data_IF_417186234305
#
_entry.id   IF_417186234305
#
_cell.length_a   1.000
_cell.length_b   1.000
_cell.length_c   1.000
_cell.angle_alpha   90.00
_cell.angle_beta   90.00
_cell.angle_gamma   90.00
#
_symmetry.space_group_name_H-M   'P 1'
#
loop_
_entity.id
_entity.type
_entity.pdbx_description
1 polymer ?
#
# COMPACT_ATOMS: atom_id res chain seq x y z
N UNK A 1 13.87 -8.65 5.17
CA UNK A 1 12.87 -8.78 4.70
C UNK A 1 12.26 -8.26 3.23
N UNK A 2 12.83 -7.32 3.03
CA UNK A 2 12.50 -6.23 1.71
C UNK A 2 13.06 -7.64 0.52
N UNK A 3 13.66 -8.67 0.09
CA UNK A 3 14.26 -9.07 -0.99
C UNK A 3 13.02 -10.14 -2.10
N UNK A 4 12.61 -10.61 -1.03
CA UNK A 4 10.84 -11.05 -1.99
C UNK A 4 10.35 -10.09 -2.39
N UNK A 5 9.57 -9.00 -1.81
CA UNK A 5 8.81 -8.22 -2.97
C UNK A 5 9.71 -7.91 -3.78
N UNK A 6 10.74 -7.38 -3.90
CA UNK A 6 11.32 -6.86 -4.51
C UNK A 6 11.69 -7.79 -6.18
N UNK A 7 11.93 -8.73 -5.54
CA UNK A 7 12.11 -10.43 -6.39
C UNK A 7 10.92 -10.31 -7.37
N UNK A 8 9.74 -9.95 -6.86
CA UNK A 8 8.73 -10.29 -7.41
C UNK A 8 8.17 -9.00 -8.33
N UNK A 9 8.83 -8.18 -8.00
CA UNK A 9 8.73 -6.79 -8.61
C UNK A 9 9.22 -7.18 -10.01
N UNK A 10 10.68 -7.07 -10.02
CA UNK A 10 11.61 -7.30 -11.25
C UNK A 10 11.48 -8.27 -12.13
N UNK A 11 10.92 -10.03 -11.65
CA UNK A 11 9.97 -10.96 -12.72
C UNK A 11 8.88 -10.17 -13.47
N UNK A 12 8.08 -9.36 -12.54
CA UNK A 12 6.87 -9.10 -13.42
C UNK A 12 7.33 -7.82 -14.34
N UNK A 13 8.39 -6.94 -14.32
CA UNK A 13 8.43 -5.94 -14.68
C UNK A 13 9.73 -6.64 -15.62
N UNK A 14 10.21 -7.84 -15.75
CA UNK A 14 11.07 -7.93 -17.06
C UNK A 14 10.50 -8.83 -17.50
N UNK A 15 9.55 -9.69 -17.22
CA UNK A 15 8.26 -10.61 -18.27
C UNK A 15 7.38 -9.31 -18.96
N UNK A 16 7.01 -8.24 -18.31
CA UNK A 16 6.50 -7.16 -18.97
C UNK A 16 7.15 -6.36 -19.92
N UNK A 17 8.12 -6.39 -19.99
CA UNK A 17 9.25 -5.69 -21.40
C UNK A 17 9.49 -6.60 -22.23
N UNK A 18 9.89 -7.94 -21.89
CA UNK A 18 9.92 -9.14 -22.87
C UNK A 18 8.70 -9.15 -23.53
N UNK A 19 7.53 -9.12 -22.83
CA UNK A 19 6.51 -8.57 -23.90
C UNK A 19 6.20 -7.68 -25.01
N UNK A 20 6.71 -6.68 -24.28
CA UNK A 20 6.74 -5.16 -25.15
C UNK A 20 7.57 -5.43 -26.19
N UNK A 21 8.77 -6.24 -25.96
CA UNK A 21 10.00 -6.62 -27.30
C UNK A 21 9.22 -7.52 -28.30
N UNK A 22 9.09 -8.45 -27.73
CA UNK A 22 9.21 -10.02 -28.54
C UNK A 22 7.88 -9.58 -29.51
N UNK A 23 8.29 -9.41 -30.49
CA UNK A 23 6.62 -9.45 -31.84
C UNK A 23 6.23 -10.65 -32.01
N UNK A 24 6.27 -11.81 -31.36
CA UNK A 24 5.81 -12.82 -31.09
C UNK A 24 4.48 -13.39 -30.08
N UNK A 25 4.88 -12.25 -28.69
CA UNK A 25 4.04 -11.80 -27.72
C UNK A 25 2.97 -10.29 -27.51
N UNK A 26 3.24 -9.81 -29.02
CA UNK A 26 2.09 -8.83 -29.23
C UNK A 26 1.41 -8.97 -30.77
N UNK A 27 0.26 -8.44 -30.58
CA UNK A 27 -0.66 -8.52 -31.64
C UNK A 27 0.47 -7.86 -32.97
N UNK A 28 0.22 -8.34 -34.23
CA UNK A 28 0.75 -7.42 -35.31
C UNK A 28 0.67 -6.11 -35.15
N UNK A 29 1.23 -5.25 -35.91
CA UNK A 29 0.91 -3.67 -35.96
C UNK A 29 -0.20 -3.84 -37.05
N UNK A 30 -1.03 -2.91 -36.73
CA UNK A 30 -2.12 -2.71 -37.51
C UNK A 30 -1.76 -1.36 -38.86
N UNK A 31 -2.02 -1.39 -40.13
CA UNK A 31 -1.86 -0.96 -40.86
C UNK A 31 -3.03 0.30 -41.16
N UNK A 32 -3.14 1.43 -41.26
CA UNK A 32 -4.07 2.11 -40.97
C UNK A 32 -5.45 1.68 -42.35
N UNK A 33 -6.41 1.93 -41.83
CA UNK A 33 -8.24 1.13 -42.42
C UNK A 33 -8.39 0.13 -42.43
N UNK A 34 -7.17 -0.95 -41.61
CA UNK A 34 -7.71 -2.22 -41.61
C UNK A 34 -8.33 -2.56 -40.01
N UNK A 35 -9.42 -3.82 -39.96
CA UNK A 35 -9.38 -3.89 -38.62
C UNK A 35 -8.44 -4.41 -37.82
N UNK A 36 -8.51 -3.72 -37.09
CA UNK A 36 -7.26 -4.55 -35.85
C UNK A 36 -7.15 -5.97 -35.26
N UNK A 37 -6.17 -7.01 -35.50
CA UNK A 37 -6.05 -8.37 -34.85
C UNK A 37 -6.46 -8.07 -33.29
N UNK A 38 -7.15 -8.42 -32.41
CA UNK A 38 -6.83 -8.61 -31.25
C UNK A 38 -6.15 -9.35 -30.90
N UNK A 39 -5.23 -9.30 -29.43
CA UNK A 39 -4.36 -9.84 -28.95
C UNK A 39 -5.09 -11.35 -28.77
N UNK A 40 -4.31 -12.42 -29.19
CA UNK A 40 -4.24 -14.03 -28.70
C UNK A 40 -4.54 -14.17 -26.98
N UNK A 41 -5.51 -15.15 -27.12
CA UNK A 41 -5.48 -15.32 -25.36
C UNK A 41 -3.78 -15.98 -24.48
N UNK A 42 -2.91 -15.84 -25.21
CA UNK A 42 -1.68 -16.87 -24.86
C UNK A 42 -1.00 -15.18 -24.28
N UNK A 43 -1.37 -13.73 -25.18
CA UNK A 43 -0.48 -13.05 -25.02
C UNK A 43 -1.02 -12.03 -24.26
N UNK A 44 -2.59 -12.31 -24.45
CA UNK A 44 -2.95 -11.45 -23.15
C UNK A 44 -2.66 -11.94 -21.83
N UNK A 45 -2.45 -13.68 -21.75
CA UNK A 45 -2.39 -14.41 -20.35
C UNK A 45 -1.15 -13.73 -19.70
N UNK A 46 -0.03 -13.80 -20.66
CA UNK A 46 1.39 -12.91 -20.35
C UNK A 46 1.52 -12.06 -19.89
N UNK A 47 0.49 -10.88 -20.05
CA UNK A 47 0.32 -9.47 -20.17
C UNK A 47 -0.18 -9.69 -18.89
N UNK A 48 -1.41 -10.24 -18.44
CA UNK A 48 -2.04 -9.92 -17.16
C UNK A 48 -0.81 -10.73 -16.05
N UNK A 49 -0.48 -11.85 -16.50
CA UNK A 49 0.52 -12.68 -15.43
C UNK A 49 1.52 -11.25 -15.15
N UNK A 50 2.26 -11.07 -15.64
CA UNK A 50 3.23 -9.97 -15.69
C UNK A 50 2.79 -8.60 -14.84
N UNK A 51 2.00 -8.14 -14.81
CA UNK A 51 0.52 -6.71 -14.61
C UNK A 51 0.46 -7.57 -13.07
N UNK A 52 0.11 -8.13 -12.73
CA UNK A 52 -0.63 -8.88 -11.56
C UNK A 52 1.16 -8.84 -10.72
N UNK A 53 2.07 -9.84 -11.23
CA UNK A 53 3.13 -10.07 -9.98
C UNK A 53 4.21 -8.64 -10.33
N UNK A 54 3.72 -7.66 -11.22
CA UNK A 54 4.48 -6.13 -10.91
C UNK A 54 3.10 -5.37 -9.65
N UNK A 55 1.90 -5.76 -10.11
CA UNK A 55 1.60 -5.18 -9.23
C UNK A 55 1.67 -5.79 -7.67
N UNK A 56 1.43 -6.99 -7.36
CA UNK A 56 2.13 -7.54 -5.91
C UNK A 56 3.01 -7.35 -5.91
N UNK A 57 4.64 -7.35 -6.17
CA UNK A 57 5.62 -6.47 -5.95
C UNK A 57 5.58 -5.35 -5.71
N UNK A 58 5.12 -4.65 -6.42
CA UNK A 58 4.51 -2.76 -5.94
C UNK A 58 4.26 -2.74 -4.53
N UNK A 59 2.92 -3.61 -4.37
CA UNK A 59 2.22 -3.13 -3.45
C UNK A 59 2.65 -3.60 -2.05
N UNK A 60 3.79 -4.61 -2.25
CA UNK A 60 4.78 -4.93 -1.37
C UNK A 60 6.06 -4.44 -0.77
N UNK A 61 6.31 -3.27 -2.07
CA UNK A 61 7.44 -2.63 -1.72
C UNK A 61 7.06 -1.43 -0.84
N UNK A 62 6.06 -0.77 -1.08
CA UNK A 62 6.13 0.95 -0.96
C UNK A 62 5.54 1.11 0.81
N UNK A 63 4.65 0.19 1.43
CA UNK A 63 4.19 0.26 2.62
C UNK A 63 5.94 -0.24 3.40
N UNK A 64 7.03 -1.20 2.76
CA UNK A 64 8.11 -1.33 3.53
C UNK A 64 9.47 -0.86 3.28
N UNK A 65 9.06 -0.05 2.79
CA UNK A 65 10.24 0.98 2.42
C UNK A 65 10.09 2.18 2.79
N UNK A 66 8.76 2.75 3.48
CA UNK A 66 8.72 3.76 4.18
C UNK A 66 8.74 3.88 5.64
N UNK A 67 8.36 2.11 6.05
CA UNK A 67 8.67 1.79 7.49
C UNK A 67 10.05 1.69 8.25
N UNK A 68 10.73 0.91 7.04
CA UNK A 68 12.33 0.23 6.89
C UNK A 68 13.13 1.77 7.21
N UNK A 69 12.97 2.78 6.17
CA UNK A 69 13.42 4.04 6.44
C UNK A 69 13.13 4.99 7.70
N UNK A 70 11.93 4.96 8.30
CA UNK A 70 11.53 5.20 9.71
C UNK A 70 12.69 4.38 10.92
N UNK A 71 12.63 3.08 10.88
CA UNK A 71 13.19 2.34 11.53
C UNK A 71 14.90 2.04 11.76
N UNK A 72 15.56 3.35 10.80
CA UNK A 72 17.05 3.42 10.99
C UNK A 72 17.09 4.63 11.71
N UNK A 73 16.23 5.65 12.44
CA UNK A 73 16.48 6.43 13.36
C UNK A 73 15.45 6.03 14.49
N UNK A 74 16.36 6.53 15.79
CA UNK A 74 15.79 6.71 17.19
C UNK A 74 14.71 7.31 17.78
N UNK A 75 13.58 7.18 17.56
CA UNK A 75 12.65 8.60 18.20
C UNK A 75 12.38 8.81 19.67
N UNK A 76 13.48 8.06 19.99
CA UNK A 76 14.05 8.64 21.89
C UNK A 76 14.52 9.73 21.69
N UNK A 77 15.40 9.73 21.25
CA UNK A 77 16.82 10.75 21.08
C UNK A 77 15.95 12.33 20.01
N UNK A 78 15.41 13.30 20.86
CA UNK A 78 15.18 14.70 19.95
C UNK A 78 16.27 14.76 19.00
N UNK A 79 17.38 14.78 19.02
CA UNK A 79 17.89 14.99 17.87
C UNK A 79 17.88 14.35 16.74
N UNK A 80 17.55 13.07 16.69
CA UNK A 80 17.76 12.05 15.78
C UNK A 80 16.04 12.53 15.21
N UNK A 81 15.60 12.53 15.96
CA UNK A 81 13.56 12.98 15.53
C UNK A 81 13.67 13.87 14.58
N UNK A 82 14.75 15.34 15.02
CA UNK A 82 14.58 16.85 13.59
C UNK A 82 15.38 15.69 12.58
N UNK A 83 16.02 14.75 12.52
CA UNK A 83 16.71 14.11 11.22
C UNK A 83 15.77 13.07 10.14
N UNK A 84 14.80 12.51 11.13
CA UNK A 84 13.51 11.64 10.57
C UNK A 84 12.91 12.99 9.86
N UNK A 85 12.40 13.85 10.38
CA UNK A 85 11.81 14.64 9.70
C UNK A 85 12.32 15.10 8.60
N UNK A 86 13.65 15.74 8.50
CA UNK A 86 14.24 16.18 7.36
C UNK A 86 14.50 15.20 6.21
N UNK A 87 14.58 13.88 6.59
CA UNK A 87 14.64 12.76 5.95
C UNK A 87 12.75 12.56 5.54
N UNK A 88 12.10 12.69 5.97
CA UNK A 88 10.86 12.36 5.37
C UNK A 88 10.54 13.90 4.36
N UNK A 89 10.82 14.89 4.84
CA UNK A 89 10.62 15.94 4.24
C UNK A 89 11.37 15.84 2.13
N UNK A 90 12.73 15.25 2.68
CA UNK A 90 13.21 14.98 1.63
C UNK A 90 13.02 13.90 0.25
N UNK A 91 12.31 13.32 1.42
CA UNK A 91 11.63 11.69 0.58
C UNK A 91 10.74 11.73 -0.58
N UNK A 92 9.45 12.56 0.11
CA UNK A 92 8.45 13.03 -0.33
C UNK A 92 8.53 14.47 -1.41
N UNK A 93 9.54 15.01 -1.39
CA UNK A 93 10.18 16.26 -2.72
C UNK A 93 10.29 15.09 -3.35
N UNK A 94 11.58 14.07 -3.38
CA UNK A 94 11.75 13.11 -4.22
C UNK A 94 10.73 12.39 -4.86
N UNK A 95 9.74 11.31 -4.04
CA UNK A 95 8.82 11.32 -4.69
C UNK A 95 7.78 11.81 -5.57
N UNK A 96 7.51 13.40 -5.42
CA UNK A 96 6.82 14.41 -6.21
C UNK A 96 7.67 14.47 -7.70
N UNK A 97 8.85 14.85 -7.59
CA UNK A 97 9.45 14.79 -8.60
C UNK A 97 10.08 13.72 -9.44
N UNK A 98 10.17 12.44 -8.83
CA UNK A 98 9.87 11.72 -9.88
C UNK A 98 8.33 11.29 -10.56
N UNK A 99 7.60 11.25 -9.73
CA UNK A 99 6.15 11.47 -10.12
C UNK A 99 5.82 11.99 -11.79
N UNK A 100 6.42 13.47 -11.65
CA UNK A 100 6.83 14.32 -12.50
C UNK A 100 7.46 13.79 -14.04
N UNK A 101 8.47 13.62 -13.57
CA UNK A 101 8.98 12.92 -14.76
C UNK A 101 8.86 11.49 -14.93
N UNK A 102 8.09 10.64 -14.31
CA UNK A 102 7.27 9.59 -14.91
C UNK A 102 5.87 10.26 -15.96
N UNK A 103 5.13 11.21 -15.39
CA UNK A 103 4.20 11.02 -16.34
C UNK A 103 4.93 12.12 -17.64
N UNK A 104 5.90 12.69 -17.46
CA UNK A 104 6.49 13.67 -18.85
C UNK A 104 7.27 12.71 -19.36
N UNK A 105 8.84 12.46 -18.95
CA UNK A 105 9.93 12.00 -19.48
C UNK A 105 9.39 10.14 -20.15
N UNK A 106 8.71 9.81 -18.94
CA UNK A 106 8.71 8.30 -19.29
C UNK A 106 7.47 7.78 -20.12
N UNK A 107 6.68 8.59 -20.27
CA UNK A 107 5.40 8.57 -21.05
C UNK A 107 5.85 8.88 -22.50
N UNK A 108 6.67 9.98 -22.57
CA UNK A 108 7.15 10.49 -23.65
C UNK A 108 7.95 9.24 -24.43
N UNK A 109 8.97 8.81 -23.75
CA UNK A 109 9.50 7.56 -23.99
C UNK A 109 8.70 6.21 -24.42
N UNK A 110 7.78 6.00 -24.04
CA UNK A 110 6.31 4.85 -24.29
C UNK A 110 5.85 5.71 -25.50
N UNK A 111 5.48 6.60 -25.78
CA UNK A 111 4.73 7.28 -26.87
C UNK A 111 5.51 7.29 -28.38
N UNK A 112 6.73 7.79 -27.96
CA UNK A 112 7.61 8.03 -29.20
C UNK A 112 8.60 7.02 -29.79
N UNK A 113 9.41 6.45 -28.72
CA UNK A 113 10.30 5.42 -28.90
C UNK A 113 9.62 4.52 -28.68
N UNK A 114 8.97 3.98 -27.96
CA UNK A 114 8.51 2.72 -27.96
C UNK A 114 8.05 1.84 -26.35
N UNK A 115 7.58 1.15 -26.06
CA UNK A 115 7.46 0.42 -25.15
C UNK A 115 8.72 -0.24 -23.98
N UNK A 116 9.32 -1.00 -25.32
CA UNK A 116 10.22 -1.29 -24.83
C UNK A 116 11.35 -0.87 -23.66
N UNK A 117 11.59 0.63 -24.38
CA UNK A 117 12.78 1.71 -23.48
C UNK A 117 11.77 1.98 -22.40
N UNK A 118 10.45 2.44 -22.58
CA UNK A 118 9.64 2.95 -21.62
C UNK A 118 9.80 2.00 -20.52
N UNK A 119 9.71 0.64 -20.72
CA UNK A 119 9.08 0.23 -19.68
C UNK A 119 10.89 -0.42 -19.13
N UNK A 120 11.79 -0.35 -20.04
CA UNK A 120 13.21 -0.78 -19.42
C UNK A 120 13.81 0.00 -18.46
N UNK A 121 13.49 1.49 -19.32
CA UNK A 121 14.62 2.03 -18.10
C UNK A 121 14.46 2.52 -16.27
N UNK A 122 12.78 2.30 -16.14
CA UNK A 122 12.37 1.88 -15.15
C UNK A 122 12.97 0.50 -14.25
N UNK A 123 13.17 -0.54 -14.78
CA UNK A 123 13.30 -1.84 -14.93
C UNK A 123 15.26 -1.43 -14.76
N UNK A 124 15.84 -0.82 -15.35
CA UNK A 124 17.71 -0.64 -14.92
C UNK A 124 17.87 0.38 -13.72
N UNK A 125 16.36 1.07 -13.26
CA UNK A 125 16.72 1.98 -11.95
C UNK A 125 16.02 0.90 -10.97
N UNK A 126 14.85 0.57 -11.37
CA UNK A 126 15.01 -0.57 -9.86
C UNK A 126 16.31 -1.55 -9.78
N UNK A 127 16.91 -2.22 -10.60
CA UNK A 127 18.42 -2.97 -10.73
C UNK A 127 19.05 -2.40 -10.01
N UNK A 128 19.70 -0.70 -10.27
CA UNK A 128 20.60 -0.47 -9.81
C UNK A 128 20.15 0.06 -8.51
N UNK A 129 18.83 0.10 -8.07
CA UNK A 129 18.09 0.26 -6.24
C UNK A 129 18.68 -0.84 -5.52
N UNK A 130 18.45 -2.15 -5.87
CA UNK A 130 18.66 -3.45 -5.39
C UNK A 130 20.11 -3.51 -5.23
N UNK A 131 21.00 -3.00 -5.77
CA UNK A 131 22.49 -3.58 -5.81
C UNK A 131 23.18 -2.37 -4.58
N UNK A 132 22.03 -1.21 -4.79
CA UNK A 132 22.27 0.02 -4.21
C UNK A 132 22.03 -0.45 -2.64
N UNK A 133 21.10 -1.02 -2.48
CA UNK A 133 20.28 -1.36 -1.26
C UNK A 133 21.43 -2.98 -0.37
N UNK A 134 21.97 -3.65 -1.38
CA UNK A 134 22.59 -4.74 -0.84
C UNK A 134 23.75 -4.23 -0.67
N UNK A 135 24.65 -2.93 -0.83
CA UNK A 135 25.69 -2.79 -0.83
C UNK A 135 26.27 -1.91 0.83
N UNK A 136 24.67 -1.41 0.79
CA UNK A 136 24.14 -0.63 2.14
C UNK A 136 24.03 -1.50 3.27
N UNK A 137 23.50 -2.85 3.19
CA UNK A 137 23.22 -3.29 3.78
C UNK A 137 23.97 -3.66 5.25
N UNK A 138 25.03 -3.54 5.34
CA UNK A 138 26.35 -3.16 7.03
C UNK A 138 25.73 -2.42 7.50
N UNK A 139 25.31 -1.24 7.08
CA UNK A 139 24.94 0.15 7.64
C UNK A 139 23.79 -0.05 8.52
N UNK A 140 22.81 -0.61 7.93
CA UNK A 140 21.15 -0.84 8.11
C UNK A 140 21.15 -1.17 9.65
N UNK A 141 20.62 -0.08 10.54
CA UNK A 141 19.53 -1.26 11.82
C UNK A 141 18.70 -2.32 11.86
N UNK A 142 18.98 -3.37 12.01
CA UNK A 142 17.83 -4.44 12.05
C UNK A 142 17.19 -4.66 13.31
N UNK A 143 15.97 -4.18 13.16
CA UNK A 143 14.67 -4.31 13.97
C UNK A 143 14.69 -6.07 14.46
N UNK A 144 14.19 -6.31 15.04
CA UNK A 144 13.72 -7.38 15.77
C UNK A 144 12.30 -7.72 14.94
N UNK A 145 12.00 -9.07 15.15
CA UNK A 145 10.44 -9.55 14.25
C UNK A 145 10.03 -9.54 15.20
N UNK A 146 8.49 -8.41 15.50
CA UNK A 146 7.57 -8.34 16.00
C UNK A 146 6.17 -8.66 16.30
N UNK A 147 6.31 -10.38 14.94
CA UNK A 147 5.46 -10.68 14.57
C UNK A 147 4.54 -10.28 13.78
N UNK A 148 2.99 -10.98 13.08
CA UNK A 148 2.09 -10.23 12.07
C UNK A 148 0.80 -9.66 13.01
N UNK A 149 0.55 -8.72 13.05
CA UNK A 149 -0.57 -7.85 13.20
C UNK A 149 -2.11 -8.58 12.91
N UNK A 150 -1.86 -9.01 12.14
CA UNK A 150 -3.23 -9.72 10.98
C UNK A 150 -3.44 -10.97 12.08
N UNK A 151 -2.24 -12.02 12.61
CA UNK A 151 -2.16 -12.96 13.15
C UNK A 151 -2.76 -12.64 14.41
N UNK A 152 -2.53 -11.82 15.61
CA UNK A 152 -3.48 -11.35 16.74
C UNK A 152 -4.61 -10.80 16.37
N UNK A 153 -5.02 -10.30 15.49
CA UNK A 153 -6.31 -10.27 15.27
C UNK A 153 -7.26 -11.17 14.69
N UNK A 154 -6.92 -12.04 14.23
CA UNK A 154 -7.25 -13.75 13.70
C UNK A 154 -7.26 -14.19 15.50
N UNK A 155 -6.49 -14.32 16.17
CA UNK A 155 -6.04 -15.02 17.61
C UNK A 155 -7.09 -14.63 18.30
N UNK A 156 -7.64 -13.33 18.41
CA UNK A 156 -8.41 -12.26 18.99
C UNK A 156 -9.76 -12.97 18.26
N UNK A 157 -10.34 -12.86 17.65
CA UNK A 157 -11.58 -13.37 16.79
C UNK A 157 -12.01 -14.90 16.98
N UNK A 158 -10.66 -15.72 17.11
CA UNK A 158 -11.00 -16.78 17.49
C UNK A 158 -10.99 -17.25 19.17
N UNK A 159 -10.55 -17.03 19.72
CA UNK A 159 -10.49 -17.03 20.98
C UNK A 159 -11.91 -16.18 21.67
N UNK A 160 -12.33 -14.93 20.99
CA UNK A 160 -13.51 -14.37 21.49
C UNK A 160 -14.81 -15.56 21.14
N UNK A 161 -15.22 -16.38 19.80
CA UNK A 161 -15.87 -17.10 19.17
C UNK A 161 -15.55 -18.33 20.21
N UNK A 162 -14.54 -18.75 20.85
CA UNK A 162 -14.27 -20.21 21.50
C UNK A 162 -15.10 -20.04 22.77
N UNK A 163 -14.73 -18.71 23.33
CA UNK A 163 -15.26 -18.45 24.54
C UNK A 163 -16.77 -17.84 24.68
N UNK A 164 -17.65 -17.75 23.37
CA UNK A 164 -18.89 -17.10 23.22
C UNK A 164 -20.05 -17.09 24.53
N UNK A 165 -19.88 -18.61 24.95
CA UNK A 165 -21.14 -19.27 25.69
C UNK A 165 -20.52 -19.24 26.73
N UNK A 166 -19.18 -18.00 27.36
CA UNK A 166 -18.87 -17.16 28.68
C UNK A 166 -19.86 -16.72 29.49
N UNK A 167 -20.58 -16.24 30.80
CA UNK A 167 -20.77 -15.20 30.88
C UNK A 167 -19.96 -13.94 31.14
N UNK A 168 -20.35 -13.16 30.89
CA UNK A 168 -19.50 -11.86 30.73
C UNK A 168 -19.26 -10.92 32.48
N UNK A 169 -17.78 -10.79 32.30
CA UNK A 169 -17.60 -10.36 33.97
C UNK A 169 -17.88 -8.97 33.86
N UNK A 170 -17.99 -8.62 35.09
CA UNK A 170 -18.49 -7.38 35.32
C UNK A 170 -17.52 -6.20 35.97
N UNK A 171 -16.23 -6.54 36.20
CA UNK A 171 -15.40 -6.13 36.79
C UNK A 171 -13.80 -6.06 35.56
N UNK A 172 -13.85 -5.21 35.15
CA UNK A 172 -12.68 -4.70 33.75
C UNK A 172 -11.24 -5.32 34.32
N UNK A 173 -10.97 -5.47 35.80
CA UNK A 173 -9.78 -5.94 36.41
C UNK A 173 -9.56 -7.14 36.39
N UNK A 174 -10.72 -8.03 36.10
CA UNK A 174 -10.38 -9.38 35.99
C UNK A 174 -9.92 -10.19 34.75
N UNK A 175 -9.81 -9.47 33.89
CA UNK A 175 -9.58 -9.14 32.08
C UNK A 175 -7.87 -9.41 32.20
N UNK A 176 -7.55 -10.78 31.79
CA UNK A 176 -6.15 -11.01 31.26
C UNK A 176 -5.68 -9.59 30.81
N UNK A 177 -4.82 -9.45 31.66
CA UNK A 177 -3.21 -8.24 31.51
C UNK A 177 -1.86 -8.62 31.49
N UNK A 178 -0.56 -8.64 30.49
CA UNK A 178 0.46 -8.90 30.32
C UNK A 178 1.45 -8.06 29.62
N UNK A 179 2.13 -7.43 31.00
CA UNK A 179 3.56 -6.33 29.96
C UNK A 179 4.25 -6.46 29.79
N UNK A 180 4.44 -7.65 29.60
CA UNK A 180 6.02 -8.71 29.10
C UNK A 180 5.24 -8.95 27.31
N UNK A 181 4.15 -9.38 27.27
CA UNK A 181 3.79 -9.94 26.66
C UNK A 181 3.65 -8.99 25.19
N UNK A 182 2.78 -7.89 26.11
CA UNK A 182 2.83 -6.45 25.02
C UNK A 182 3.58 -5.53 24.90
N UNK A 183 4.76 -5.52 25.11
CA UNK A 183 5.85 -4.99 25.33
C UNK A 183 6.23 -4.30 23.70
N UNK A 184 6.57 -4.92 23.09
CA UNK A 184 6.81 -4.91 21.51
C UNK A 184 5.47 -4.16 20.93
N UNK A 185 4.49 -4.53 21.45
CA UNK A 185 3.47 -3.59 20.62
C UNK A 185 2.91 -2.44 20.94
N UNK A 186 3.21 -2.14 21.96
CA UNK A 186 2.54 -0.75 23.43
C UNK A 186 3.59 0.21 23.19
N UNK A 187 4.90 -0.03 21.79
CA UNK A 187 5.63 1.13 21.99
C UNK A 187 4.95 2.62 21.90
N UNK A 188 4.22 2.49 21.34
CA UNK A 188 3.32 3.91 21.14
C UNK A 188 1.78 4.05 22.37
N UNK A 189 1.96 3.12 23.10
CA UNK A 189 0.86 3.63 24.39
C UNK A 189 0.59 2.20 24.92
N UNK A 190 -0.54 2.23 25.59
CA UNK A 190 -1.51 1.29 25.93
C UNK A 190 -2.41 1.56 25.72
N UNK A 191 -3.14 0.27 24.56
CA UNK A 191 -4.59 0.55 24.81
C UNK A 191 -5.53 0.05 25.82
N UNK A 192 -6.23 0.77 26.52
CA UNK A 192 -7.31 0.32 28.04
C UNK A 192 -8.80 0.71 27.23
N UNK A 193 -9.04 -0.56 28.14
CA UNK A 193 -10.50 -1.17 28.26
C UNK A 193 -11.52 -0.20 28.05
N UNK A 194 -12.28 -0.37 26.97
CA UNK A 194 -13.55 0.40 26.68
C UNK A 194 -15.05 -0.43 26.72
N UNK A 195 -15.86 0.18 27.16
CA UNK A 195 -17.17 -0.66 27.17
C UNK A 195 -17.96 -1.11 25.72
N UNK A 196 -17.41 -0.46 25.02
CA UNK A 196 -18.07 -1.09 23.26
C UNK A 196 -17.50 -2.60 23.11
N UNK A 197 -18.17 -2.89 22.17
CA UNK A 197 -18.10 -4.63 21.43
C UNK A 197 -17.52 -5.52 22.49
N UNK A 198 -18.29 -5.37 23.75
CA UNK A 198 -18.19 -6.28 25.00
C UNK A 198 -17.74 -7.53 24.57
N UNK A 199 -18.67 -8.68 23.51
CA UNK A 199 -18.21 -9.68 22.98
C UNK A 199 -16.89 -9.97 22.98
N UNK A 200 -16.48 -9.25 22.65
CA UNK A 200 -14.77 -9.22 21.96
C UNK A 200 -13.97 -9.83 23.19
N UNK A 201 -14.35 -8.74 24.55
CA UNK A 201 -13.81 -8.78 26.01
C UNK A 201 -13.79 -10.59 26.26
N UNK A 202 -14.46 -11.43 26.14
CA UNK A 202 -14.34 -12.60 26.12
C UNK A 202 -13.24 -13.26 25.73
N UNK A 203 -12.25 -12.76 24.54
CA UNK A 203 -11.51 -13.51 24.32
C UNK A 203 -9.97 -13.06 25.45
N UNK A 204 -10.37 -12.29 26.78
CA UNK A 204 -9.18 -11.91 27.47
C UNK A 204 -10.42 -12.22 28.89
N UNK A 205 -10.90 -12.90 28.76
CA UNK A 205 -11.13 -13.91 30.23
C UNK A 205 -10.84 -15.02 30.78
N UNK A 206 -9.92 -14.76 31.35
CA UNK A 206 -9.52 -16.25 32.04
C UNK A 206 -10.43 -17.36 32.42
N UNK A 207 -10.22 -18.67 32.04
CA UNK A 207 -10.54 -19.80 32.58
C UNK A 207 -9.67 -20.59 33.38
N UNK A 208 -10.53 -21.73 33.76
CA UNK A 208 -9.52 -23.00 34.70
C UNK A 208 -8.62 -23.75 33.59
N UNK A 209 -8.92 -23.60 32.76
CA UNK A 209 -8.25 -24.46 31.94
C UNK A 209 -7.18 -23.97 31.41
N UNK A 210 -6.84 -22.50 31.29
CA UNK A 210 -6.10 -21.52 30.92
C UNK A 210 -4.80 -21.66 31.98
N UNK A 211 -5.14 -21.61 33.22
CA UNK A 211 -4.27 -22.38 34.30
C UNK A 211 -3.59 -23.73 34.13
N UNK A 212 -4.71 -24.56 33.61
CA UNK A 212 -4.23 -26.38 33.63
C UNK A 212 -2.87 -26.20 32.49
N UNK A 213 -2.76 -25.23 31.52
CA UNK A 213 -1.97 -25.20 30.60
C UNK A 213 -0.65 -25.00 31.06
N UNK A 214 -0.40 -24.67 32.56
CA UNK A 214 0.52 -24.30 32.78
C UNK A 214 2.47 -24.44 32.45
N UNK A 215 1.66 -23.87 30.93
CA UNK A 215 3.61 -23.46 29.85
C UNK A 215 3.86 -21.87 30.74
N UNK A 216 5.06 -21.65 30.25
CA UNK A 216 5.31 -20.07 30.82
C UNK A 216 5.03 -19.26 29.88
N UNK A 217 4.51 -19.74 28.63
CA UNK A 217 3.41 -18.45 27.83
C UNK A 217 2.22 -19.02 27.78
N UNK A 218 1.15 -18.30 27.72
CA UNK A 218 -0.33 -18.55 27.40
C UNK A 218 -0.49 -18.93 25.86
N UNK A 219 -1.70 -19.24 25.84
CA UNK A 219 -1.81 -19.86 24.47
C UNK A 219 -2.67 -18.86 23.72
N UNK A 220 -2.29 -17.85 22.83
CA UNK A 220 -2.59 -16.79 22.36
C UNK A 220 -3.77 -17.02 21.44
N UNK A 221 -4.55 -18.53 21.16
CA UNK A 221 -5.44 -18.85 20.18
C UNK A 221 -6.72 -19.28 21.13
N UNK A 222 -6.89 -18.64 22.28
CA UNK A 222 -7.83 -18.99 23.10
C UNK A 222 -7.75 -18.24 24.80
N UNK A 223 -6.61 -17.71 25.02
CA UNK A 223 -6.26 -16.23 25.55
C UNK A 223 -5.43 -15.13 25.13
N UNK A 224 -6.28 -13.83 25.07
CA UNK A 224 -5.33 -12.53 24.53
C UNK A 224 -5.44 -11.94 25.70
N UNK A 225 -4.67 -10.65 25.76
CA UNK A 225 -5.00 -9.15 26.72
C UNK A 225 -5.18 -8.81 26.43
N UNK A 226 -5.78 -7.48 26.86
CA UNK A 226 -7.35 -6.71 27.17
C UNK A 226 -6.64 -5.54 25.77
N UNK A 227 -5.10 -5.32 25.82
CA UNK A 227 -4.35 -4.51 24.65
C UNK A 227 -4.71 -5.37 23.33
N UNK A 228 -4.54 -6.56 22.70
CA UNK A 228 -5.17 -6.81 21.87
C UNK A 228 -6.50 -7.02 21.55
N UNK A 229 -7.14 -7.15 22.36
CA UNK A 229 -8.76 -6.77 21.80
C UNK A 229 -9.43 -5.51 21.61
N UNK A 230 -8.64 -4.38 22.81
CA UNK A 230 -8.87 -3.13 21.96
C UNK A 230 -7.99 -2.66 20.83
N UNK A 231 -6.60 -3.54 20.42
CA UNK A 231 -6.52 -2.94 18.96
C UNK A 231 -7.56 -3.63 17.96
N UNK A 232 -8.26 -4.58 18.20
CA UNK A 232 -9.00 -5.14 16.99
C UNK A 232 -10.34 -4.14 17.05
N UNK A 233 -11.12 -4.01 18.76
CA UNK A 233 -12.50 -2.78 18.46
C UNK A 233 -11.58 -1.83 17.74
N UNK A 234 -10.40 -1.36 17.57
CA UNK A 234 -9.95 -0.16 16.94
C UNK A 234 -10.51 0.13 15.91
N UNK A 235 -9.31 -1.60 15.05
CA UNK A 235 -9.88 -1.28 13.81
C UNK A 235 -10.93 -1.62 13.37
N UNK A 236 -12.05 -1.75 14.10
CA UNK A 236 -13.66 -2.32 13.60
C UNK A 236 -14.40 -1.06 14.07
N UNK A 237 -13.93 -0.01 15.01
CA UNK A 237 -14.35 1.20 15.26
C UNK A 237 -13.75 2.13 13.93
N UNK A 238 -12.78 2.03 13.20
CA UNK A 238 -12.10 2.83 11.81
C UNK A 238 -12.79 1.93 10.60
N UNK A 239 -13.57 1.12 10.77
CA UNK A 239 -13.92 0.41 9.58
C UNK A 239 -15.05 0.82 8.79
N UNK A 240 -16.62 1.98 9.30
CA UNK A 240 -16.93 2.88 8.56
C UNK A 240 -16.56 3.80 8.08
N UNK A 241 -15.00 4.49 8.47
CA UNK A 241 -14.55 5.46 8.04
C UNK A 241 -13.67 5.08 6.62
N UNK A 242 -13.17 3.53 6.54
CA UNK A 242 -12.54 3.60 5.40
C UNK A 242 -13.77 2.90 4.79
N UNK A 243 -14.83 2.38 4.81
CA UNK A 243 -15.90 2.19 3.68
C UNK A 243 -16.42 3.59 3.29
N UNK A 244 -16.35 4.38 3.47
CA UNK A 244 -16.47 5.45 3.13
C UNK A 244 -15.80 6.35 1.78
N UNK A 245 -14.34 5.47 2.29
CA UNK A 245 -12.84 6.00 1.74
C UNK A 245 -12.94 5.29 0.46
N UNK A 246 -14.02 4.23 0.22
CA UNK A 246 -13.91 3.11 -0.73
C UNK A 246 -14.54 4.15 -2.94
N UNK A 247 -15.44 4.95 -1.69
CA UNK A 247 -15.79 6.18 -3.44
C UNK A 247 -14.76 7.19 -4.05
N UNK A 248 -14.15 7.37 -2.79
CA UNK A 248 -13.25 8.30 -2.94
C UNK A 248 -11.78 7.80 -3.91
N UNK A 249 -12.03 6.54 -3.33
CA UNK A 249 -11.09 6.00 -4.35
C UNK A 249 -10.91 5.80 -6.16
N UNK A 250 -12.14 5.25 -5.58
CA UNK A 250 -13.06 4.68 -6.86
C UNK A 250 -13.09 6.06 -7.81
N UNK A 251 -13.50 7.07 -7.76
CA UNK A 251 -13.24 8.15 -8.31
C UNK A 251 -12.01 8.67 -9.12
N UNK A 252 -11.24 8.80 -7.74
CA UNK A 252 -9.38 8.69 -8.02
C UNK A 252 -9.10 7.79 -9.45
N UNK A 253 -9.83 6.20 -8.87
CA UNK A 253 -9.23 5.47 -10.30
C UNK A 253 -9.41 6.04 -11.87
N UNK A 254 -10.82 6.37 -11.93
CA UNK A 254 -11.82 6.50 -12.80
C UNK A 254 -10.68 7.68 -13.57
N UNK A 255 -10.30 9.01 -13.01
CA UNK A 255 -9.31 9.66 -13.36
C UNK A 255 -8.36 9.54 -14.09
N UNK A 256 -7.79 8.41 -14.01
CA UNK A 256 -6.30 7.91 -14.65
C UNK A 256 -7.11 6.84 -15.91
N UNK A 257 -8.16 6.63 -16.40
CA UNK A 257 -8.94 5.82 -17.48
C UNK A 257 -9.47 7.08 -18.19
N UNK A 258 -10.40 7.20 -17.88
CA UNK A 258 -11.16 8.10 -18.40
C UNK A 258 -10.99 9.80 -19.08
N UNK A 259 -10.26 10.00 -18.09
CA UNK A 259 -9.27 11.58 -18.76
C UNK A 259 -8.46 11.29 -20.02
N UNK A 260 -7.80 9.99 -19.90
CA UNK A 260 -6.90 9.68 -20.59
C UNK A 260 -7.89 9.54 -22.48
N UNK A 261 -9.03 8.76 -22.14
CA UNK A 261 -9.51 8.41 -23.43
C UNK A 261 -10.05 10.02 -23.90
N UNK A 262 -9.93 10.73 -23.33
CA UNK A 262 -11.03 11.98 -23.57
C UNK A 262 -9.89 12.89 -24.48
N UNK A 263 -8.74 12.77 -23.30
CA UNK A 263 -7.12 13.40 -23.82
C UNK A 263 -7.03 13.14 -25.32
N UNK A 264 -7.27 11.96 -25.81
CA UNK A 264 -6.97 11.50 -26.91
C UNK A 264 -7.51 11.97 -28.02
N UNK A 265 -9.45 12.34 -27.93
CA UNK A 265 -9.76 12.50 -28.85
C UNK A 265 -9.44 14.35 -28.91
N UNK A 266 -8.88 14.96 -28.04
CA UNK A 266 -8.32 16.52 -27.59
C UNK A 266 -7.44 16.64 -28.86
N UNK A 267 -7.48 18.08 -28.84
CA UNK A 267 -6.29 18.84 -29.66
C UNK A 267 -5.07 19.16 -29.00
N UNK A 268 -3.69 18.21 -28.51
CA UNK A 268 -3.02 18.28 -27.87
C UNK A 268 -1.39 19.32 -28.84
N UNK A 269 -1.80 19.78 -29.77
CA UNK A 269 -0.98 20.77 -30.40
C UNK A 269 -0.99 22.36 -29.22
N UNK A 270 0.25 22.15 -29.05
CA UNK A 270 1.14 23.84 -28.07
C UNK A 270 0.41 24.45 -29.11
N UNK A 271 -0.27 25.19 -29.90
CA UNK A 271 -0.01 26.58 -30.35
C UNK A 271 -0.17 27.73 -29.34
N UNK A 272 1.29 28.26 -28.80
CA UNK A 272 0.64 29.40 -28.41
C UNK A 272 0.18 30.61 -28.52
N UNK A 273 -0.60 30.55 -27.96
CA UNK A 273 -1.68 31.66 -28.26
C UNK A 273 -1.31 32.65 -27.71
N UNK A 274 -1.14 34.32 -28.85
CA UNK A 274 0.10 34.92 -28.14
C UNK A 274 -0.87 35.90 -27.67
N UNK A 275 -2.03 35.68 -27.04
CA UNK A 275 -2.96 37.03 -26.63
C UNK A 275 -3.45 36.53 -25.19
N UNK A 276 -3.07 37.52 -24.24
CA UNK A 276 -3.40 37.03 -22.82
C UNK A 276 -5.00 37.54 -22.43
N UNK A 277 -5.53 38.40 -23.24
CA UNK A 277 -7.04 38.44 -23.04
C UNK A 277 -7.85 37.61 -22.93
N UNK A 278 -7.47 36.59 -23.39
CA UNK A 278 -8.43 35.38 -23.85
C UNK A 278 -8.61 34.06 -22.45
N UNK A 279 -7.24 34.38 -21.68
CA UNK A 279 -7.30 33.48 -20.36
C UNK A 279 -8.39 33.42 -18.92
N UNK A 280 -8.87 34.85 -19.19
CA UNK A 280 -10.14 35.15 -18.11
C UNK A 280 -11.26 34.67 -18.32
N UNK A 281 -11.48 34.09 -19.70
CA UNK A 281 -12.45 33.96 -20.41
C UNK A 281 -12.90 32.47 -20.28
N UNK A 282 -11.83 31.89 -20.76
CA UNK A 282 -11.78 30.30 -20.92
C UNK A 282 -11.82 29.43 -19.41
N UNK A 283 -11.37 30.18 -18.73
CA UNK A 283 -11.39 29.33 -16.98
C UNK A 283 -12.22 29.78 -16.36
N UNK A 284 -12.97 31.15 -16.61
CA UNK A 284 -14.31 30.69 -15.99
C UNK A 284 -15.39 30.00 -16.53
N UNK A 285 -15.84 29.85 -17.51
CA UNK A 285 -16.72 28.49 -17.94
C UNK A 285 -16.06 27.35 -17.68
N UNK A 286 -15.44 27.00 -17.46
CA UNK A 286 -14.99 25.58 -17.15
C UNK A 286 -14.71 25.20 -15.70
N UNK A 287 -14.80 26.34 -14.80
CA UNK A 287 -15.09 26.25 -13.42
C UNK A 287 -16.42 25.94 -12.93
N UNK A 288 -17.21 26.66 -13.66
CA UNK A 288 -18.54 26.61 -13.93
C UNK A 288 -19.45 25.14 -13.65
N UNK A 289 -18.70 24.69 -14.93
CA UNK A 289 -19.19 23.10 -15.46
C UNK A 289 -19.19 22.21 -14.45
N UNK A 290 -17.88 22.28 -13.76
CA UNK A 290 -17.20 21.41 -12.11
C UNK A 290 -17.96 21.07 -11.30
N UNK A 291 -18.98 22.18 -10.78
CA UNK A 291 -19.44 22.12 -9.71
C UNK A 291 -21.15 21.87 -9.79
N UNK A 292 -21.84 21.27 -10.43
CA UNK A 292 -23.30 20.89 -11.09
C UNK A 292 -22.96 19.15 -10.90
N UNK A 293 -22.69 18.58 -10.31
CA UNK A 293 -22.86 16.95 -10.23
C UNK A 293 -22.59 16.83 -8.74
N UNK A 294 -23.06 16.93 -7.90
CA UNK A 294 -23.16 16.30 -6.26
C UNK A 294 -24.47 17.01 -6.18
N UNK A 295 -25.54 15.92 -6.68
CA UNK A 295 -26.44 15.20 -5.54
C UNK A 295 -27.14 13.78 -5.74
#
# INVERSE_FOLDING_TARGET
MLGKPYDLFNYGVISLTLSAILPKLRPPTCQDGQVCQEANTGQLAILYISLLLTGIGSGGIRPCVVTYGADQFDETDEKQKAYTWKFFNWYYFCVGTSTLVAVTVIVYIQDYIGWGWGLGVPSISMAISIVAFVFGYPLYRNMDPSGSPFTRLVQVCVAAYKKRNLPMVSDAKMLYENEELDASISVAGRLLHTEQMKFLDKAAIVTQEDYASSQSKPNLWRLNTVHRVEELKSLLRMGPIWASGILLFTAYVQRNTFSLQQANTMNRHLKIVPNPSRFHVGLHLRLHAGHYSLL
#
